data_IF_801763319277
#
_entry.id   IF_801763319277
#
_cell.length_a   1.000
_cell.length_b   1.000
_cell.length_c   1.000
_cell.angle_alpha   90.00
_cell.angle_beta   90.00
_cell.angle_gamma   90.00
#
_symmetry.space_group_name_H-M   'P 1'
#
loop_
_entity.id
_entity.type
_entity.pdbx_description
1 polymer ?
#
# COMPACT_ATOMS: atom_id res chain seq x y z
N UNK A 1 14.64 -5.90 -17.43
CA UNK A 1 12.83 -5.84 -17.82
C UNK A 1 12.28 -5.18 -16.35
N UNK A 2 11.14 -4.79 -16.46
CA UNK A 2 10.90 -4.29 -15.33
C UNK A 2 9.60 -4.99 -14.95
N UNK A 3 9.86 -6.38 -13.79
CA UNK A 3 8.84 -6.84 -13.63
C UNK A 3 8.03 -6.25 -12.59
N UNK A 4 6.27 -5.76 -13.12
CA UNK A 4 5.55 -5.49 -12.23
C UNK A 4 5.05 -6.28 -11.12
N UNK A 5 5.81 -6.10 -10.03
CA UNK A 5 5.23 -6.73 -8.63
C UNK A 5 3.87 -6.67 -8.43
N UNK A 6 2.80 -7.59 -8.31
CA UNK A 6 1.68 -7.74 -7.47
C UNK A 6 1.74 -7.19 -6.36
N UNK A 7 0.76 -5.59 -6.02
CA UNK A 7 0.91 -4.79 -4.84
C UNK A 7 0.24 -6.09 -3.59
N UNK A 8 -0.43 -7.04 -3.78
CA UNK A 8 -1.38 -8.23 -2.93
C UNK A 8 0.01 -8.91 -2.61
N UNK A 9 0.53 -9.78 -3.22
CA UNK A 9 1.26 -10.78 -3.01
C UNK A 9 3.05 -10.77 -3.74
N UNK A 10 2.73 -9.90 -3.91
CA UNK A 10 4.67 -9.71 -4.32
C UNK A 10 4.81 -10.75 -5.71
N UNK A 11 4.18 -11.28 -6.48
CA UNK A 11 4.28 -12.24 -7.00
C UNK A 11 4.62 -11.29 -8.68
N UNK A 12 4.77 -12.22 -9.51
CA UNK A 12 4.87 -12.01 -10.93
C UNK A 12 4.28 -11.51 -11.68
N UNK A 13 3.53 -10.08 -11.89
CA UNK A 13 2.32 -10.24 -13.27
C UNK A 13 3.02 -10.38 -15.10
N UNK A 14 2.15 -11.05 -15.35
CA UNK A 14 2.53 -10.85 -16.99
C UNK A 14 1.14 -9.71 -17.69
N UNK A 15 1.84 -8.83 -18.47
CA UNK A 15 1.22 -7.70 -18.92
C UNK A 15 0.88 -8.60 -20.64
N UNK A 16 -0.32 -8.45 -21.07
CA UNK A 16 -1.02 -9.31 -22.01
C UNK A 16 -1.24 -7.96 -22.79
N UNK A 17 -1.14 -8.24 -23.99
CA UNK A 17 -0.66 -6.51 -24.92
C UNK A 17 -1.73 -6.58 -25.86
N UNK A 18 -2.97 -7.47 -25.85
CA UNK A 18 -4.29 -8.40 -26.30
C UNK A 18 -5.46 -6.90 -25.78
N UNK A 19 -5.12 -7.07 -24.41
CA UNK A 19 -6.15 -6.94 -23.66
C UNK A 19 -5.78 -5.25 -23.19
N UNK A 20 -4.79 -4.91 -23.19
CA UNK A 20 -3.71 -4.33 -22.35
C UNK A 20 -3.86 -4.04 -20.36
N UNK A 21 -4.04 -5.67 -20.29
CA UNK A 21 -4.30 -5.68 -18.67
C UNK A 21 -3.35 -6.37 -18.56
N UNK A 22 -2.69 -6.40 -17.12
CA UNK A 22 -1.84 -7.10 -15.67
C UNK A 22 -2.37 -8.08 -15.62
N UNK A 23 -1.96 -9.23 -15.80
CA UNK A 23 -2.53 -10.71 -14.89
C UNK A 23 -1.57 -11.45 -13.81
N UNK A 24 -2.03 -11.48 -12.49
CA UNK A 24 -0.69 -11.82 -11.92
C UNK A 24 -1.33 -13.28 -11.73
N UNK A 25 -0.16 -14.37 -11.87
CA UNK A 25 -0.12 -15.80 -11.87
C UNK A 25 -0.13 -16.78 -10.48
N UNK A 26 -0.51 -15.71 -9.00
CA UNK A 26 0.05 -16.18 -8.01
C UNK A 26 -1.41 -15.66 -7.79
N UNK A 27 -2.07 -14.75 -7.25
CA UNK A 27 -3.24 -14.66 -6.67
C UNK A 27 -4.76 -14.35 -8.05
N UNK A 28 -4.08 -14.74 -9.09
CA UNK A 28 -5.01 -13.80 -9.68
C UNK A 28 -6.12 -12.93 -10.46
N UNK A 29 -5.45 -11.62 -9.70
CA UNK A 29 -5.75 -10.41 -10.12
C UNK A 29 -5.36 -9.94 -11.42
N UNK A 30 -6.75 -9.64 -12.18
CA UNK A 30 -6.49 -9.05 -13.33
C UNK A 30 -6.82 -7.43 -13.55
N UNK A 31 -5.96 -6.92 -13.67
CA UNK A 31 -6.05 -5.28 -13.54
C UNK A 31 -5.66 -4.43 -14.91
N UNK A 32 -5.85 -3.47 -15.30
CA UNK A 32 -5.47 -2.40 -15.85
C UNK A 32 -4.52 -1.72 -15.27
N UNK A 33 -3.53 -0.95 -16.46
CA UNK A 33 -2.71 -0.32 -15.33
C UNK A 33 -3.23 1.16 -15.08
N UNK A 34 -4.10 2.01 -14.95
CA UNK A 34 -4.91 2.80 -14.27
C UNK A 34 -5.35 2.30 -12.91
N UNK A 35 -6.17 0.46 -12.88
CA UNK A 35 -6.49 0.43 -11.79
C UNK A 35 -5.20 -0.15 -11.03
N UNK A 36 -4.39 -0.65 -11.62
CA UNK A 36 -2.68 -1.20 -10.38
C UNK A 36 -2.41 0.37 -9.85
N UNK A 37 -2.53 1.13 -10.45
CA UNK A 37 -1.99 2.65 -10.24
C UNK A 37 -3.00 3.24 -8.53
N UNK A 38 -4.25 2.90 -8.73
CA UNK A 38 -5.32 3.32 -7.93
C UNK A 38 -5.04 2.57 -6.47
N UNK A 39 -5.09 1.37 -6.87
CA UNK A 39 -4.53 0.27 -5.82
C UNK A 39 -3.55 0.72 -5.24
N UNK A 40 -2.17 1.09 -5.69
CA UNK A 40 -0.80 1.47 -5.03
C UNK A 40 -1.59 2.88 -4.52
N UNK A 41 -2.04 3.67 -5.15
CA UNK A 41 -2.46 4.77 -4.18
C UNK A 41 -2.92 5.14 -2.95
N UNK A 42 -4.44 3.76 -3.06
CA UNK A 42 -4.97 3.28 -1.55
C UNK A 42 -4.24 2.96 -0.80
N UNK A 43 -3.27 1.89 -1.13
CA UNK A 43 -2.38 1.12 0.13
C UNK A 43 -1.68 2.20 0.52
N UNK A 44 -1.21 2.77 -0.58
CA UNK A 44 0.24 4.33 -0.15
C UNK A 44 -0.60 4.93 1.16
N UNK A 45 -1.93 5.11 0.86
CA UNK A 45 -2.87 6.47 1.83
C UNK A 45 -3.36 5.71 3.23
N UNK A 46 -3.38 4.74 2.73
CA UNK A 46 -3.62 4.22 4.13
C UNK A 46 -2.84 3.37 5.41
N UNK A 47 -1.35 3.47 4.86
CA UNK A 47 -0.33 3.45 5.49
C UNK A 47 0.37 4.05 5.81
N UNK A 48 -0.11 5.95 5.14
CA UNK A 48 0.24 7.41 5.70
C UNK A 48 -0.57 7.52 6.99
N UNK A 49 -2.09 7.13 6.82
CA UNK A 49 -2.79 7.57 7.84
C UNK A 49 -2.93 6.71 9.24
N UNK A 50 -2.44 5.37 8.95
CA UNK A 50 -1.80 4.42 10.31
C UNK A 50 -0.80 4.81 10.87
N UNK A 51 0.53 5.70 9.79
CA UNK A 51 1.59 5.93 10.45
C UNK A 51 1.15 7.32 11.67
N UNK A 52 0.16 8.38 10.60
CA UNK A 52 -0.17 9.47 10.97
C UNK A 52 -0.90 9.18 12.80
N UNK A 53 -1.94 7.97 12.77
CA UNK A 53 -2.39 8.12 13.87
C UNK A 53 -1.45 7.24 14.90
N UNK A 54 -0.50 6.51 14.45
CA UNK A 54 0.59 5.76 15.37
C UNK A 54 1.50 7.11 16.41
N UNK A 55 1.57 7.97 15.12
CA UNK A 55 2.67 9.25 15.48
C UNK A 55 1.73 10.03 16.76
N UNK A 56 0.64 10.16 16.37
CA UNK A 56 -0.22 11.04 17.35
C UNK A 56 -0.74 10.27 18.85
N UNK A 57 -1.06 9.08 18.96
CA UNK A 57 -0.67 8.08 20.05
C UNK A 57 0.24 8.28 20.81
N UNK A 58 1.60 8.55 20.13
CA UNK A 58 3.16 8.58 20.73
C UNK A 58 3.19 10.02 21.41
N UNK A 59 2.75 10.68 20.84
CA UNK A 59 2.79 12.09 21.22
C UNK A 59 1.70 12.55 22.62
N UNK A 60 1.17 11.75 22.33
CA UNK A 60 -0.26 11.82 23.60
C UNK A 60 0.09 10.94 24.66
N UNK A 61 0.65 9.85 24.92
CA UNK A 61 1.39 9.30 25.78
C UNK A 61 2.56 10.15 25.97
N UNK A 62 3.91 10.37 25.59
CA UNK A 62 4.84 11.26 25.79
C UNK A 62 4.13 12.36 26.60
N UNK A 63 3.00 12.91 26.30
CA UNK A 63 2.78 14.17 26.94
C UNK A 63 2.21 14.08 27.83
N UNK A 64 1.29 12.96 28.04
CA UNK A 64 0.77 12.78 29.77
C UNK A 64 2.14 12.14 30.77
N UNK A 65 2.73 11.48 30.27
CA UNK A 65 3.85 10.89 31.16
C UNK A 65 4.73 12.49 31.35
N UNK A 66 5.07 13.39 30.53
CA UNK A 66 5.72 14.00 30.81
C UNK A 66 5.21 15.29 31.84
N UNK A 67 3.94 15.31 31.52
CA UNK A 67 2.79 15.81 32.63
C UNK A 67 2.62 15.32 34.24
N UNK A 68 2.57 14.30 34.73
CA UNK A 68 3.34 13.37 35.66
C UNK A 68 4.35 13.87 36.66
N UNK A 69 5.15 14.21 35.60
CA UNK A 69 7.05 14.61 36.33
C UNK A 69 7.01 15.67 36.25
N UNK A 70 5.90 16.67 37.07
CA UNK A 70 5.79 18.30 37.07
C UNK A 70 5.47 18.18 38.32
#
# INVERSE_FOLDING_TARGET
MSQTACPECGGPMVYELSTKHFQCKRCGLYVTREQLDDIKAKIRDREEDDRKKRRRIENDYLAWWLSGKK
#
